data_IF_335786276147
#
_entry.id   IF_335786276147
#
_cell.length_a   1.000
_cell.length_b   1.000
_cell.length_c   1.000
_cell.angle_alpha   90.00
_cell.angle_beta   90.00
_cell.angle_gamma   90.00
#
_symmetry.space_group_name_H-M   'P 1'
#
loop_
_entity.id
_entity.type
_entity.pdbx_description
1 polymer ?
#
# COMPACT_ATOMS: atom_id res chain seq x y z
N UNK A 1 25.06 3.91 -9.41
CA UNK A 1 23.59 4.41 -9.69
C UNK A 1 24.06 6.33 -8.99
N UNK A 2 24.27 7.09 -9.88
CA UNK A 2 24.12 8.70 -8.88
C UNK A 2 23.59 8.22 -8.13
N UNK A 3 23.77 9.33 -6.69
CA UNK A 3 23.02 9.95 -5.74
C UNK A 3 21.43 10.65 -6.19
N UNK A 4 21.49 11.50 -7.56
CA UNK A 4 20.73 12.07 -8.10
C UNK A 4 19.61 11.20 -8.28
N UNK A 5 20.19 9.99 -9.61
CA UNK A 5 19.57 9.10 -9.77
C UNK A 5 18.93 8.09 -9.25
N UNK A 6 19.49 7.88 -7.59
CA UNK A 6 18.59 6.87 -6.67
C UNK A 6 17.73 8.06 -6.23
N UNK A 7 18.07 9.23 -6.31
CA UNK A 7 16.92 10.20 -5.49
C UNK A 7 15.61 9.90 -6.74
N UNK A 8 15.55 10.08 -8.20
CA UNK A 8 14.74 10.09 -8.56
C UNK A 8 13.91 8.87 -8.99
N UNK A 9 14.90 7.75 -9.06
CA UNK A 9 14.36 5.91 -9.00
C UNK A 9 13.06 6.09 -7.62
N UNK A 10 13.80 6.76 -6.62
CA UNK A 10 12.95 6.83 -5.32
C UNK A 10 11.64 7.01 -5.38
N UNK A 11 11.86 8.50 -5.71
CA UNK A 11 10.56 9.38 -6.13
C UNK A 11 9.71 8.74 -7.05
N UNK A 12 9.85 7.77 -7.97
CA UNK A 12 8.98 6.93 -9.25
C UNK A 12 8.76 6.18 -8.50
N UNK A 13 9.13 5.15 -7.61
CA UNK A 13 8.63 3.99 -6.83
C UNK A 13 7.80 4.66 -5.59
N UNK A 14 8.12 5.88 -4.88
CA UNK A 14 6.96 6.03 -4.28
C UNK A 14 5.54 6.31 -5.05
N UNK A 15 5.72 7.29 -6.17
CA UNK A 15 4.65 7.50 -7.06
C UNK A 15 3.70 6.12 -7.16
N UNK A 16 4.34 5.26 -7.70
CA UNK A 16 3.74 3.71 -8.24
C UNK A 16 3.53 2.95 -6.47
N UNK A 17 4.19 3.06 -5.50
CA UNK A 17 3.03 3.07 -4.20
C UNK A 17 1.70 3.71 -4.05
N UNK A 18 1.64 5.00 -4.14
CA UNK A 18 0.38 5.70 -3.86
C UNK A 18 -0.76 5.34 -5.16
N UNK A 19 -0.11 5.07 -6.58
CA UNK A 19 -1.10 4.59 -7.21
C UNK A 19 -1.53 2.96 -6.90
N UNK A 20 -0.31 2.32 -6.51
CA UNK A 20 -0.80 0.99 -5.87
C UNK A 20 -2.41 1.38 -4.85
N UNK A 21 -1.71 1.91 -3.69
CA UNK A 21 -2.30 2.27 -2.41
C UNK A 21 -4.09 2.07 -2.67
N UNK A 22 -4.07 3.56 -4.13
CA UNK A 22 -5.27 3.68 -4.19
C UNK A 22 -6.04 2.74 -4.99
N UNK A 23 -5.37 1.63 -5.71
CA UNK A 23 -6.00 0.64 -6.25
C UNK A 23 -6.62 -0.12 -5.26
N UNK A 24 -5.57 -0.74 -4.59
CA UNK A 24 -6.01 -1.85 -3.46
C UNK A 24 -7.77 -1.02 -2.39
N UNK A 25 -7.53 0.25 -2.19
CA UNK A 25 -8.66 0.44 -1.45
C UNK A 25 -9.68 0.10 -1.77
N UNK A 26 -10.30 0.32 -3.10
CA UNK A 26 -11.35 -0.17 -3.76
C UNK A 26 -11.38 -1.52 -3.44
N UNK A 27 -11.02 -2.68 -3.95
CA UNK A 27 -11.08 -4.27 -3.69
C UNK A 27 -11.86 -4.12 -2.25
N UNK A 28 -10.58 -3.79 -1.43
CA UNK A 28 -11.06 -3.82 0.32
C UNK A 28 -12.59 -3.09 0.86
N UNK A 29 -13.00 -2.24 0.20
CA UNK A 29 -14.10 -1.72 0.16
C UNK A 29 -15.20 -2.63 -0.40
N UNK A 30 -15.10 -3.18 -1.53
CA UNK A 30 -16.17 -3.61 -2.27
C UNK A 30 -16.04 -4.89 -1.33
N UNK A 31 -15.33 -5.75 -0.95
CA UNK A 31 -15.20 -6.96 -0.24
C UNK A 31 -16.01 -7.21 0.90
N UNK A 32 -15.80 -5.79 1.32
CA UNK A 32 -15.99 -5.22 2.94
C UNK A 32 -17.80 -5.36 3.16
N UNK A 33 -18.31 -4.50 2.01
CA UNK A 33 -19.83 -4.11 1.70
C UNK A 33 -20.26 -5.45 1.27
N UNK A 34 -19.68 -6.35 0.33
CA UNK A 34 -20.57 -7.43 0.13
C UNK A 34 -20.25 -8.32 1.38
N UNK A 35 -19.74 -8.90 2.00
CA UNK A 35 -19.80 -9.39 3.67
C UNK A 35 -20.88 -8.72 4.55
N UNK A 36 -21.11 -7.45 4.41
CA UNK A 36 -21.93 -6.82 4.92
C UNK A 36 -23.35 -7.27 4.45
N UNK A 37 -23.75 -6.75 2.74
CA UNK A 37 -24.76 -7.56 2.52
C UNK A 37 -25.47 -9.02 2.76
N UNK A 38 -24.19 -9.94 2.25
CA UNK A 38 -24.50 -10.93 2.86
C UNK A 38 -25.02 -11.40 4.00
N UNK A 39 -24.78 -10.80 5.42
CA UNK A 39 -25.04 -10.70 6.94
C UNK A 39 -26.24 -10.17 6.86
N UNK A 40 -26.93 -8.97 6.44
CA UNK A 40 -27.68 -8.40 6.39
C UNK A 40 -29.41 -9.53 5.56
N UNK A 41 -29.07 -10.12 4.54
CA UNK A 41 -29.82 -10.77 3.94
C UNK A 41 -31.08 -11.18 5.12
N UNK A 42 -32.47 -11.40 5.17
CA UNK A 42 -32.81 -11.83 6.11
C UNK A 42 -33.65 -13.19 5.78
N UNK A 43 -33.42 -14.17 6.25
CA UNK A 43 -33.97 -15.79 6.03
C UNK A 43 -33.68 -16.15 4.68
N UNK A 44 -32.35 -17.24 4.78
CA UNK A 44 -32.20 -18.18 3.43
C UNK A 44 -32.95 -19.15 3.80
N UNK A 45 -33.45 -19.96 2.84
CA UNK A 45 -33.13 -21.48 3.58
C UNK A 45 -31.71 -22.39 3.90
N UNK A 46 -32.40 -23.48 4.38
CA UNK A 46 -30.87 -24.19 4.84
C UNK A 46 -29.72 -24.34 3.61
N UNK A 47 -30.24 -24.40 2.54
CA UNK A 47 -28.93 -24.64 0.97
C UNK A 47 -28.45 -22.91 1.19
N UNK A 48 -29.30 -22.12 0.96
CA UNK A 48 -29.12 -20.88 0.77
C UNK A 48 -28.63 -20.38 1.93
N UNK A 49 -28.50 -21.18 2.99
CA UNK A 49 -27.63 -20.13 3.96
C UNK A 49 -25.86 -21.09 4.25
N UNK A 50 -25.78 -22.59 3.72
CA UNK A 50 -24.48 -23.31 3.26
C UNK A 50 -23.67 -22.11 2.12
N UNK A 51 -24.85 -22.06 0.94
CA UNK A 51 -24.09 -21.40 -0.15
C UNK A 51 -23.27 -19.68 0.43
N UNK A 52 -24.22 -19.09 1.23
CA UNK A 52 -24.01 -17.47 1.85
C UNK A 52 -23.10 -17.85 2.79
N UNK A 53 -22.24 -18.66 3.24
CA UNK A 53 -21.46 -19.18 4.51
C UNK A 53 -20.40 -19.27 3.94
N UNK A 54 -20.05 -19.95 2.55
CA UNK A 54 -19.31 -20.12 1.73
C UNK A 54 -18.71 -19.34 1.23
N UNK A 55 -19.56 -18.42 0.18
CA UNK A 55 -19.22 -17.12 -0.39
C UNK A 55 -18.76 -16.25 0.68
N UNK A 56 -18.88 -15.81 2.18
CA UNK A 56 -18.68 -14.76 2.99
C UNK A 56 -17.24 -15.04 3.76
N UNK A 57 -17.03 -16.82 4.22
CA UNK A 57 -15.94 -17.40 4.46
C UNK A 57 -14.89 -16.89 3.00
N UNK A 58 -15.29 -17.32 1.62
CA UNK A 58 -14.53 -16.99 0.41
C UNK A 58 -13.77 -15.67 0.17
N UNK A 59 -14.86 -14.18 0.64
CA UNK A 59 -14.83 -13.21 0.59
C UNK A 59 -13.84 -12.47 1.54
N UNK A 60 -13.96 -13.18 2.91
CA UNK A 60 -13.22 -12.78 4.24
C UNK A 60 -11.23 -13.23 3.31
N UNK A 61 -11.69 -13.94 2.50
CA UNK A 61 -9.67 -14.69 2.35
C UNK A 61 -9.13 -13.83 1.69
N UNK A 62 -10.22 -13.07 0.55
CA UNK A 62 -9.92 -12.24 -0.06
C UNK A 62 -9.24 -11.26 0.29
N UNK A 63 -10.46 -10.56 1.29
CA UNK A 63 -10.20 -9.42 2.20
C UNK A 63 -8.92 -9.35 2.62
N UNK A 64 -8.53 -10.53 3.33
CA UNK A 64 -7.16 -10.70 4.10
C UNK A 64 -6.12 -10.84 3.60
N UNK A 65 -6.26 -11.24 2.25
CA UNK A 65 -5.31 -11.32 1.26
C UNK A 65 -4.63 -9.68 0.61
N UNK A 66 -5.57 -9.07 0.53
CA UNK A 66 -5.58 -7.68 -0.11
C UNK A 66 -4.85 -7.14 1.00
N UNK A 67 -5.50 -7.22 2.24
CA UNK A 67 -5.08 -6.52 3.57
C UNK A 67 -3.83 -6.64 3.76
N UNK A 68 -3.22 -7.59 3.25
CA UNK A 68 -1.89 -8.20 3.90
C UNK A 68 -1.18 -7.39 2.99
N UNK A 69 -1.31 -7.32 1.33
CA UNK A 69 -0.66 -6.59 0.18
C UNK A 69 -0.43 -4.93 0.54
N UNK A 70 -1.35 -4.80 0.99
CA UNK A 70 -1.76 -3.15 1.45
C UNK A 70 -0.64 -2.79 2.53
N UNK A 71 -0.69 -3.95 3.65
CA UNK A 71 0.43 -3.38 4.90
C UNK A 71 2.08 -3.73 4.02
N UNK A 72 1.92 -4.75 3.13
CA UNK A 72 3.33 -4.59 2.96
C UNK A 72 3.53 -3.28 1.94
N UNK A 73 2.57 -2.65 1.03
CA UNK A 73 2.71 -1.90 0.35
C UNK A 73 3.50 -0.71 1.06
N UNK A 74 2.43 -0.46 2.57
CA UNK A 74 2.51 0.69 3.31
C UNK A 74 4.00 0.90 4.02
N UNK A 75 4.92 -0.84 4.10
CA UNK A 75 6.25 -0.86 5.01
C UNK A 75 7.19 -0.28 3.45
N UNK A 76 6.93 -0.81 2.79
CA UNK A 76 7.52 -0.16 1.12
C UNK A 76 7.84 1.31 0.98
N UNK A 77 6.58 1.82 1.10
CA UNK A 77 6.55 3.43 1.00
C UNK A 77 7.15 4.20 2.02
N UNK A 78 6.97 3.11 3.43
CA UNK A 78 7.71 4.05 4.64
C UNK A 78 9.25 4.23 4.25
N UNK A 79 9.56 2.69 3.96
CA UNK A 79 11.36 2.20 3.61
C UNK A 79 11.26 3.62 2.79
N UNK A 80 10.91 3.92 1.50
CA UNK A 80 11.31 4.69 0.46
C UNK A 80 11.52 5.88 1.20
N UNK A 81 10.18 6.58 1.84
CA UNK A 81 10.39 7.75 2.25
C UNK A 81 11.82 7.73 3.27
N UNK A 82 12.06 7.10 4.20
CA UNK A 82 13.28 7.28 4.80
C UNK A 82 14.61 6.96 3.85
N UNK A 83 14.98 6.30 3.02
CA UNK A 83 15.47 6.58 2.01
C UNK A 83 16.18 8.02 1.29
N UNK A 84 14.73 8.34 0.60
CA UNK A 84 14.77 9.85 0.13
C UNK A 84 15.19 10.45 1.49
N UNK A 85 14.72 10.61 2.78
CA UNK A 85 15.08 11.64 4.02
C UNK A 85 16.61 11.64 3.88
N UNK A 86 17.07 10.25 3.90
CA UNK A 86 18.76 10.09 3.70
C UNK A 86 19.22 10.86 3.07
N UNK A 87 18.90 10.61 1.85
CA UNK A 87 19.85 11.31 0.41
C UNK A 87 19.85 12.50 0.47
N UNK A 88 18.51 13.01 1.00
CA UNK A 88 18.33 14.59 1.16
C UNK A 88 19.25 15.33 2.09
N UNK A 89 19.41 14.74 3.06
CA UNK A 89 20.29 15.49 4.19
C UNK A 89 21.57 15.28 3.67
N UNK A 90 22.22 13.73 2.99
CA UNK A 90 23.78 13.21 2.76
C UNK A 90 24.06 14.80 1.42
N UNK A 91 22.96 14.98 0.79
CA UNK A 91 22.87 15.64 -0.20
C UNK A 91 23.53 17.19 -0.13
N UNK A 92 22.55 18.06 0.81
CA UNK A 92 23.04 18.93 1.85
C UNK A 92 24.11 18.82 2.41
N UNK A 93 24.41 18.08 3.11
CA UNK A 93 25.75 17.78 3.67
C UNK A 93 27.24 18.20 2.71
N UNK A 94 27.32 17.34 1.28
CA UNK A 94 28.00 17.85 0.41
C UNK A 94 28.17 18.78 -0.14
N UNK A 95 26.62 19.66 -0.43
CA UNK A 95 27.14 20.88 -0.75
C UNK A 95 27.15 22.30 0.09
N UNK A 96 27.00 21.90 1.57
CA UNK A 96 27.46 22.44 2.78
C UNK A 96 29.29 22.43 2.77
N UNK A 97 29.91 21.10 2.13
CA UNK A 97 31.44 20.95 2.43
C UNK A 97 32.48 21.34 1.33
N UNK A 98 31.63 21.58 -0.18
CA UNK A 98 31.60 21.91 -1.35
C UNK A 98 31.51 23.45 -1.05
N UNK A 99 30.93 24.25 -0.60
CA UNK A 99 30.73 25.62 -0.46
C UNK A 99 31.90 25.73 0.45
N UNK A 100 31.80 25.45 1.56
CA UNK A 100 33.01 25.95 2.43
C UNK A 100 34.84 25.63 2.14
N UNK A 101 34.56 24.82 0.94
CA UNK A 101 35.97 24.79 0.18
C UNK A 101 36.13 25.51 -0.75
N UNK A 102 35.35 25.94 -1.20
CA UNK A 102 35.33 27.49 -2.05
C UNK A 102 35.87 28.74 -1.26
N UNK A 103 36.20 28.66 -0.85
CA UNK A 103 36.64 29.65 -0.12
C UNK A 103 37.87 29.65 0.87
#
# INVERSE_FOLDING_TARGET
MDIKQQKEFLIKAYHECLYQEKSLRRPISYYKDKIIEIRRKIRPTKEDFEKERKLEGDLRKYERSISKDYETLTEIKESIVKKIIKIKTELKAQRKYQNNLKV
#
